data_IF_108401542936
#
_entry.id   IF_108401542936
#
_cell.length_a   1.000
_cell.length_b   1.000
_cell.length_c   1.000
_cell.angle_alpha   90.00
_cell.angle_beta   90.00
_cell.angle_gamma   90.00
#
_symmetry.space_group_name_H-M   'P 1'
#
loop_
_entity.id
_entity.type
_entity.pdbx_description
1 polymer ?
#
# COMPACT_ATOMS: atom_id res chain seq x y z
N UNK A 1 -6.01 0.75 -15.36
CA UNK A 1 -5.66 1.21 -16.35
C UNK A 1 -4.76 0.09 -16.94
N UNK A 2 -3.87 -0.85 -16.37
CA UNK A 2 -2.98 -1.58 -17.00
C UNK A 2 -4.05 -2.85 -17.83
N UNK A 3 -3.65 -3.40 -18.70
CA UNK A 3 -3.86 -4.33 -19.72
C UNK A 3 -3.72 -5.63 -19.17
N UNK A 4 -3.26 -5.68 -18.52
CA UNK A 4 -2.76 -7.19 -17.47
C UNK A 4 -3.51 -7.50 -16.65
N UNK A 5 -3.75 -6.65 -16.19
CA UNK A 5 -5.40 -6.85 -14.64
C UNK A 5 -6.47 -7.97 -15.06
N UNK A 6 -6.42 -8.86 -14.81
CA UNK A 6 -7.46 -10.10 -15.11
C UNK A 6 -8.67 -10.10 -14.14
N UNK A 7 -8.06 -9.65 -12.92
CA UNK A 7 -9.40 -9.90 -11.78
C UNK A 7 -8.83 -8.60 -10.64
N UNK A 8 -9.70 -8.03 -10.11
CA UNK A 8 -9.87 -7.06 -9.25
C UNK A 8 -10.38 -7.12 -7.75
N UNK A 9 -9.85 -7.55 -6.92
CA UNK A 9 -11.04 -7.45 -5.70
C UNK A 9 -11.34 -6.06 -4.77
N UNK A 10 -12.04 -5.51 -4.82
CA UNK A 10 -12.37 -4.20 -3.73
C UNK A 10 -12.78 -4.68 -2.25
N UNK A 11 -12.19 -4.66 -1.65
CA UNK A 11 -12.78 -4.78 -0.49
C UNK A 11 -12.56 -3.53 0.60
N UNK A 12 -14.37 -2.97 0.85
CA UNK A 12 -14.61 -1.99 1.49
C UNK A 12 -15.84 -2.56 2.41
N UNK A 13 -14.96 -1.95 4.01
CA UNK A 13 -16.23 -2.38 4.93
C UNK A 13 -17.65 -1.70 4.57
N UNK A 14 -17.22 -0.20 4.35
CA UNK A 14 -18.33 0.69 4.42
C UNK A 14 -19.51 0.68 3.26
N UNK A 15 -20.64 -0.15 2.95
CA UNK A 15 -21.32 -0.30 1.78
C UNK A 15 -22.18 1.00 1.52
N UNK A 16 -22.37 1.99 2.48
CA UNK A 16 -22.94 3.26 2.57
C UNK A 16 -22.22 4.18 1.59
N UNK A 17 -20.94 4.03 1.96
CA UNK A 17 -19.71 5.10 1.61
C UNK A 17 -19.96 4.63 -0.07
N UNK A 18 -19.40 3.32 -0.14
CA UNK A 18 -19.24 3.00 -1.70
C UNK A 18 -20.55 3.27 -2.65
N UNK A 19 -21.89 2.97 -1.86
CA UNK A 19 -23.16 3.62 -2.84
C UNK A 19 -22.90 5.23 -3.22
N UNK A 20 -22.53 5.94 -2.04
CA UNK A 20 -22.17 7.31 -1.96
C UNK A 20 -21.19 8.03 -3.27
N UNK A 21 -19.73 7.10 -3.39
CA UNK A 21 -18.89 7.56 -4.09
C UNK A 21 -19.68 6.96 -5.33
N UNK A 22 -19.85 6.37 -5.90
CA UNK A 22 -20.70 5.33 -7.08
C UNK A 22 -21.62 6.96 -7.56
N UNK A 23 -22.85 7.36 -6.83
CA UNK A 23 -23.68 8.32 -7.44
C UNK A 23 -22.67 9.92 -8.02
N UNK A 24 -21.97 10.50 -6.62
CA UNK A 24 -21.27 11.61 -6.68
C UNK A 24 -20.11 12.16 -6.49
N UNK A 25 -19.02 10.83 -7.32
CA UNK A 25 -17.79 10.78 -7.53
C UNK A 25 -17.14 10.54 -8.68
N UNK A 26 -18.55 10.67 -10.09
CA UNK A 26 -18.29 9.51 -11.12
C UNK A 26 -16.68 10.38 -12.03
N UNK A 27 -16.56 11.36 -11.72
CA UNK A 27 -14.99 12.01 -12.73
C UNK A 27 -13.77 11.43 -11.66
N UNK A 28 -14.24 10.70 -10.70
CA UNK A 28 -12.76 10.19 -9.84
C UNK A 28 -12.92 8.66 -10.09
N UNK A 29 -13.99 8.04 -10.24
CA UNK A 29 -13.54 6.54 -9.98
C UNK A 29 -13.71 5.97 -11.87
N UNK A 30 -14.59 6.90 -12.61
CA UNK A 30 -14.61 6.42 -14.11
C UNK A 30 -15.08 5.43 -14.41
N UNK A 31 -16.30 5.21 -13.35
CA UNK A 31 -16.87 3.55 -13.75
C UNK A 31 -16.83 2.27 -13.45
N UNK A 32 -14.99 2.44 -12.50
CA UNK A 32 -14.49 1.53 -12.37
C UNK A 32 -15.80 -0.23 -11.82
N UNK A 33 -16.52 0.63 -11.32
CA UNK A 33 -17.25 -0.18 -10.37
C UNK A 33 -18.21 -1.13 -11.33
N UNK A 34 -18.41 -0.87 -12.95
CA UNK A 34 -18.81 -1.45 -13.87
C UNK A 34 -17.95 -2.35 -14.49
N UNK A 35 -16.46 -2.31 -14.63
CA UNK A 35 -15.38 -3.07 -14.98
C UNK A 35 -15.98 -4.11 -14.55
N UNK A 36 -16.05 -5.65 -16.21
CA UNK A 36 -16.23 -6.55 -15.24
C UNK A 36 -15.25 -7.90 -14.22
N UNK A 37 -13.91 -6.73 -14.59
CA UNK A 37 -12.87 -7.01 -14.21
C UNK A 37 -12.88 -6.98 -12.25
N UNK A 38 -13.34 -6.40 -11.91
CA UNK A 38 -14.29 -5.70 -10.58
C UNK A 38 -14.84 -6.64 -10.05
N UNK A 39 -13.98 -7.08 -8.79
CA UNK A 39 -15.26 -7.65 -7.39
C UNK A 39 -15.57 -6.88 -6.21
N UNK A 40 -16.53 -6.11 -6.11
CA UNK A 40 -16.44 -5.02 -5.22
C UNK A 40 -17.30 -6.31 -3.57
N UNK A 41 -15.97 -5.67 -3.22
CA UNK A 41 -16.98 -7.13 -1.53
C UNK A 41 -16.80 -6.42 -0.19
N UNK A 42 -18.18 -6.07 0.18
CA UNK A 42 -18.52 -5.12 1.84
C UNK A 42 -18.05 -6.31 2.49
N UNK A 43 -16.89 -6.28 3.43
CA UNK A 43 -16.27 -6.87 4.31
C UNK A 43 -14.76 -6.34 5.01
N UNK A 44 -14.98 -7.02 6.32
CA UNK A 44 -13.10 -6.19 7.22
C UNK A 44 -12.31 -7.31 6.11
N UNK A 45 -11.34 -6.02 6.02
CA UNK A 45 -10.09 -6.69 5.01
C UNK A 45 -9.55 -7.38 5.88
N UNK A 46 -9.18 -7.41 6.88
CA UNK A 46 -8.38 -8.45 7.82
C UNK A 46 -9.15 -9.41 7.42
N UNK A 47 -10.32 -9.88 7.72
CA UNK A 47 -10.91 -10.97 7.79
C UNK A 47 -10.98 -11.66 6.02
N UNK A 48 -11.25 -10.28 5.05
CA UNK A 48 -10.98 -11.17 3.89
C UNK A 48 -9.48 -11.44 3.50
N UNK A 49 -8.13 -10.94 3.72
CA UNK A 49 -7.35 -11.79 3.59
C UNK A 49 -7.08 -12.76 4.55
N UNK A 50 -7.30 -12.88 5.69
CA UNK A 50 -7.23 -14.56 6.70
C UNK A 50 -8.00 -15.79 5.87
N UNK A 51 -9.41 -15.22 5.34
CA UNK A 51 -9.90 -16.33 4.77
C UNK A 51 -9.49 -16.81 3.36
N UNK A 52 -8.54 -15.88 2.74
CA UNK A 52 -7.50 -15.77 1.62
C UNK A 52 -6.29 -16.40 0.78
N UNK A 53 -6.19 -16.76 2.10
CA UNK A 53 -4.95 -17.77 2.37
C UNK A 53 -4.49 -18.30 1.09
N UNK A 54 -3.30 -18.62 0.22
CA UNK A 54 -3.38 -19.09 -0.84
C UNK A 54 -4.00 -18.41 -1.85
N UNK A 55 -4.32 -17.41 -2.38
CA UNK A 55 -5.28 -16.94 -3.27
C UNK A 55 -4.60 -16.29 -4.49
N UNK A 56 -2.92 -16.45 -4.30
CA UNK A 56 -1.85 -16.26 -4.81
C UNK A 56 -2.20 -14.46 -5.74
N UNK A 57 -2.41 -13.65 -5.22
CA UNK A 57 -3.12 -12.71 -5.34
C UNK A 57 -1.00 -12.03 -5.33
N UNK A 58 -1.03 -11.43 -7.23
CA UNK A 58 0.24 -10.59 -7.72
C UNK A 58 0.28 -9.49 -6.80
N UNK A 59 -0.54 -8.48 -6.48
CA UNK A 59 -0.90 -7.25 -6.19
C UNK A 59 -2.00 -6.99 -4.99
N UNK A 60 -1.26 -6.81 -3.60
CA UNK A 60 -1.93 -6.21 -2.78
C UNK A 60 -1.81 -4.79 -2.39
N UNK A 61 -2.69 -3.98 -2.34
CA UNK A 61 -2.76 -2.58 -2.07
C UNK A 61 -3.77 -2.27 -0.68
N UNK A 62 -3.39 -1.91 0.23
CA UNK A 62 -3.78 -1.36 1.63
C UNK A 62 -3.56 0.37 1.46
N UNK A 63 -4.67 0.75 1.00
CA UNK A 63 -5.22 2.26 1.25
C UNK A 63 -6.45 2.47 1.85
N UNK A 64 -6.00 2.58 3.31
CA UNK A 64 -6.49 2.95 4.71
C UNK A 64 -6.37 3.90 5.14
N UNK A 65 -7.63 4.05 6.31
CA UNK A 65 -7.29 5.13 7.05
C UNK A 65 -6.30 4.90 8.24
N UNK A 66 -5.97 5.75 8.86
CA UNK A 66 -4.90 5.64 9.91
C UNK A 66 -5.43 4.96 10.99
N UNK A 67 -4.42 4.09 11.59
CA UNK A 67 -4.67 3.27 12.78
C UNK A 67 -5.16 3.95 14.42
N UNK A 68 -6.20 4.61 14.51
CA UNK A 68 -6.56 5.46 15.41
C UNK A 68 -7.57 4.34 16.79
N UNK A 69 -7.34 4.39 17.48
CA UNK A 69 -8.14 3.97 18.71
C UNK A 69 -9.36 3.81 18.80
N UNK A 70 -10.08 2.43 18.37
CA UNK A 70 -11.28 1.89 18.20
C UNK A 70 -11.73 1.99 16.58
N UNK A 71 -10.81 2.50 15.82
CA UNK A 71 -10.84 2.52 14.56
C UNK A 71 -10.95 1.36 14.03
N UNK A 72 -11.65 1.15 12.50
CA UNK A 72 -11.81 -0.18 11.84
C UNK A 72 -9.86 -0.68 11.08
N UNK A 73 -9.23 0.27 11.13
CA UNK A 73 -7.96 -0.11 10.63
C UNK A 73 -6.87 -0.32 11.62
N UNK A 74 -7.26 -0.49 12.73
CA UNK A 74 -6.24 -0.06 14.00
C UNK A 74 -5.03 -1.56 13.45
N UNK A 75 -6.29 -2.72 13.79
CA UNK A 75 -5.10 -4.17 13.50
C UNK A 75 -4.74 -4.36 11.56
N UNK A 76 -4.68 -3.58 11.26
CA UNK A 76 -4.62 -3.55 9.40
C UNK A 76 -2.87 -2.58 9.12
N UNK A 77 -2.09 -2.59 10.50
CA UNK A 77 -0.88 -2.66 10.67
C UNK A 77 0.37 -3.09 11.47
N UNK A 78 -0.46 -4.82 11.73
CA UNK A 78 0.40 -5.07 12.57
C UNK A 78 0.91 -6.37 11.82
N UNK A 79 2.15 -7.12 12.59
CA UNK A 79 2.81 -8.43 12.52
C UNK A 79 1.71 -8.92 11.92
N UNK A 80 0.78 -9.82 12.55
CA UNK A 80 -0.20 -10.50 12.33
C UNK A 80 -0.70 -10.44 11.20
N UNK A 81 -1.72 -9.28 10.94
CA UNK A 81 -1.99 -8.89 9.64
C UNK A 81 -0.97 -8.72 8.36
N UNK A 82 0.17 -8.69 8.53
CA UNK A 82 1.44 -8.56 7.23
C UNK A 82 1.38 -10.00 6.83
N UNK A 83 1.78 -11.08 8.04
CA UNK A 83 2.28 -12.36 7.56
C UNK A 83 0.19 -13.32 6.47
N UNK A 84 -0.91 -12.41 7.30
CA UNK A 84 -1.85 -13.06 6.26
C UNK A 84 -1.63 -12.63 5.04
N UNK A 85 -0.98 -10.97 4.77
CA UNK A 85 -0.95 -10.76 3.80
C UNK A 85 0.33 -11.60 2.91
N UNK A 86 1.19 -11.95 3.28
CA UNK A 86 2.16 -12.39 2.89
C UNK A 86 1.62 -14.08 1.97
N UNK A 87 0.83 -14.74 3.06
CA UNK A 87 -0.18 -16.07 2.87
C UNK A 87 -0.91 -15.73 1.79
N UNK A 88 -1.60 -14.77 1.23
CA UNK A 88 -2.66 -14.72 0.58
C UNK A 88 -2.04 -13.90 -0.91
N UNK A 89 -0.44 -13.61 -0.84
CA UNK A 89 0.05 -13.48 -2.08
C UNK A 89 1.24 -14.58 -2.47
N UNK A 90 1.15 -14.72 -4.06
CA UNK A 90 1.72 -15.46 -5.05
C UNK A 90 3.26 -15.43 -4.73
N UNK A 91 3.92 -16.40 -5.29
CA UNK A 91 5.52 -16.59 -4.90
C UNK A 91 6.27 -15.03 -5.52
N UNK A 92 5.84 -14.39 -6.10
CA UNK A 92 6.68 -13.26 -6.89
C UNK A 92 5.80 -11.65 -6.74
N UNK A 93 4.34 -12.10 -5.32
CA UNK A 93 3.84 -11.16 -4.89
C UNK A 93 4.23 -9.51 -4.63
N UNK A 94 3.59 -8.79 -4.66
CA UNK A 94 4.06 -7.99 -3.91
C UNK A 94 2.43 -6.87 -3.47
N UNK A 95 2.96 -6.52 -1.94
CA UNK A 95 2.50 -5.79 -1.04
C UNK A 95 2.86 -4.46 -0.99
N UNK A 96 1.54 -3.24 -1.20
CA UNK A 96 1.65 -1.82 -0.76
C UNK A 96 0.94 -1.62 -0.04
N UNK A 97 1.38 -0.58 0.75
CA UNK A 97 0.67 0.42 1.87
C UNK A 97 0.85 2.18 1.87
N UNK A 98 0.16 2.12 2.27
CA UNK A 98 0.09 3.97 2.94
C UNK A 98 0.42 3.78 4.16
N UNK A 99 1.49 4.50 4.75
CA UNK A 99 2.26 4.70 5.93
C UNK A 99 2.18 5.99 6.58
N UNK A 100 1.49 7.02 6.82
CA UNK A 100 1.06 7.87 7.29
C UNK A 100 2.30 9.03 6.71
N UNK A 101 2.71 10.26 6.99
CA UNK A 101 3.26 11.37 6.83
C UNK A 101 4.41 10.78 6.83
N UNK A 102 5.29 11.45 5.89
CA UNK A 102 6.15 11.51 5.64
C UNK A 102 7.47 12.84 5.85
N UNK A 103 7.51 13.04 6.96
CA UNK A 103 8.31 14.25 7.62
C UNK A 103 8.58 13.95 8.98
N UNK A 104 9.54 15.18 8.91
CA UNK A 104 10.61 15.21 10.12
C UNK A 104 9.38 15.73 11.76
N UNK A 105 8.71 16.13 11.14
CA UNK A 105 7.76 16.17 12.47
C UNK A 105 6.71 14.82 13.01
N UNK A 106 6.38 14.31 11.76
CA UNK A 106 5.21 12.85 12.45
C UNK A 106 5.83 11.27 11.36
N UNK A 107 6.87 11.31 11.86
CA UNK A 107 7.45 9.99 10.98
C UNK A 107 7.60 8.73 11.85
N UNK A 108 6.18 8.82 12.62
CA UNK A 108 6.19 7.42 13.60
C UNK A 108 5.87 6.31 13.17
N UNK A 109 4.43 6.52 12.28
CA UNK A 109 3.53 5.77 11.36
C UNK A 109 4.17 4.96 10.67
N UNK A 110 4.80 5.73 9.82
CA UNK A 110 6.23 5.09 8.69
C UNK A 110 6.85 4.19 9.33
N UNK A 111 7.88 4.86 10.11
CA UNK A 111 9.21 3.96 10.97
C UNK A 111 8.58 2.79 11.76
N UNK A 112 7.51 2.64 12.58
CA UNK A 112 7.15 1.48 12.70
C UNK A 112 6.55 0.49 11.89
N UNK A 113 5.74 0.98 10.76
CA UNK A 113 5.16 0.19 9.99
C UNK A 113 6.67 -0.30 8.94
N UNK A 114 7.32 0.12 8.49
CA UNK A 114 8.69 -0.02 7.70
C UNK A 114 9.42 -1.03 8.82
N UNK A 115 9.64 -0.86 10.15
CA UNK A 115 10.39 -1.80 10.86
C UNK A 115 9.20 -3.57 10.95
N UNK A 116 7.92 -2.99 11.19
CA UNK A 116 7.64 -4.56 11.42
C UNK A 116 7.42 -5.32 9.96
N UNK A 117 7.52 -4.60 9.34
CA UNK A 117 7.27 -5.26 7.69
C UNK A 117 8.82 -5.43 7.12
N UNK A 118 9.85 -5.32 8.14
CA UNK A 118 11.20 -5.40 7.95
C UNK A 118 11.55 -6.61 8.56
N UNK A 119 10.74 -6.93 9.59
CA UNK A 119 10.74 -7.77 10.76
C UNK A 119 10.64 -9.35 10.10
N UNK A 120 10.00 -9.39 8.69
CA UNK A 120 9.35 -10.73 8.12
C UNK A 120 9.81 -10.61 7.35
N UNK A 121 11.29 -11.14 6.99
CA UNK A 121 12.45 -11.23 6.24
C UNK A 121 12.40 -12.16 5.45
N UNK A 122 11.64 -13.09 6.16
CA UNK A 122 11.24 -14.62 5.40
C UNK A 122 10.38 -14.33 4.04
N UNK A 123 9.39 -13.73 4.82
CA UNK A 123 7.79 -13.52 3.92
C UNK A 123 8.36 -12.35 2.93
N UNK A 124 9.23 -11.19 3.12
CA UNK A 124 9.36 -9.90 2.50
C UNK A 124 10.88 -9.79 2.51
N UNK A 125 11.52 -10.71 1.67
CA UNK A 125 12.97 -10.26 1.09
C UNK A 125 13.41 -8.48 1.18
N UNK A 126 12.38 -8.19 0.27
CA UNK A 126 12.89 -6.45 -0.57
C UNK A 126 11.60 -5.62 0.48
N UNK A 127 11.57 -4.95 1.72
CA UNK A 127 10.93 -3.72 1.94
C UNK A 127 11.61 -2.24 1.64
N UNK A 128 10.72 -1.52 0.81
CA UNK A 128 11.30 -0.40 0.37
C UNK A 128 10.11 0.59 1.14
N UNK A 129 10.47 1.89 1.56
CA UNK A 129 9.68 3.04 2.29
C UNK A 129 9.97 3.92 0.46
N UNK A 130 8.61 4.69 0.18
CA UNK A 130 9.02 5.77 -0.74
C UNK A 130 7.95 6.38 -0.57
N UNK A 131 7.96 7.86 -0.87
CA UNK A 131 6.83 8.97 -0.22
C UNK A 131 6.43 9.63 -2.33
N UNK A 132 5.56 10.35 -1.57
CA UNK A 132 4.81 10.98 -2.88
C UNK A 132 4.47 12.43 -2.40
N UNK A 133 4.12 13.18 -2.90
CA UNK A 133 2.96 14.82 -2.48
C UNK A 133 1.56 14.61 -2.81
N UNK A 134 0.89 14.45 -1.36
CA UNK A 134 -0.68 14.27 -1.52
C UNK A 134 -0.85 15.53 -1.02
N UNK A 135 -1.36 16.28 -2.55
CA UNK A 135 -1.76 17.42 -2.06
C UNK A 135 -3.04 18.06 -1.41
N UNK A 136 -3.70 17.20 -1.08
CA UNK A 136 -5.18 17.39 -0.41
C UNK A 136 -4.41 17.30 1.51
N UNK A 137 -3.13 16.70 1.50
CA UNK A 137 -2.64 16.56 2.95
C UNK A 137 -0.98 17.63 3.07
N UNK A 138 -1.00 18.52 1.81
CA UNK A 138 -0.38 19.93 2.21
C UNK A 138 1.13 19.22 2.28
N UNK A 139 1.19 17.85 2.50
CA UNK A 139 2.46 17.59 2.70
C UNK A 139 3.06 15.95 2.10
N UNK A 140 4.43 15.62 2.10
CA UNK A 140 4.96 14.14 1.64
C UNK A 140 4.14 13.36 2.38
N UNK A 141 3.69 12.04 1.83
CA UNK A 141 2.99 11.22 2.52
C UNK A 141 3.44 9.58 1.91
N UNK A 142 4.01 9.06 3.12
CA UNK A 142 4.63 7.64 3.02
C UNK A 142 4.09 6.93 2.63
N UNK A 143 4.46 5.54 1.80
CA UNK A 143 3.94 4.20 1.39
C UNK A 143 4.92 3.41 1.49
N UNK A 144 5.04 2.14 1.90
CA UNK A 144 5.89 0.95 1.99
C UNK A 144 5.38 0.20 0.64
N UNK A 145 6.28 -0.57 -0.36
CA UNK A 145 6.62 -1.41 -0.71
C UNK A 145 7.15 -2.71 0.16
N UNK A 146 6.60 -4.00 0.41
CA UNK A 146 6.95 -4.95 0.88
C UNK A 146 6.78 -6.01 -0.58
N UNK A 147 7.71 -6.91 -1.13
CA UNK A 147 7.64 -7.80 -2.35
C UNK A 147 8.85 -8.94 -2.09
N UNK A 148 8.06 -10.28 -2.36
CA UNK A 148 8.55 -11.40 -2.18
C UNK A 148 9.94 -11.58 -3.05
N UNK A 149 9.71 -11.33 -4.33
CA UNK A 149 10.72 -11.50 -5.58
C UNK A 149 11.73 -9.81 -5.97
N UNK A 150 10.87 -9.12 -5.93
CA UNK A 150 11.21 -8.10 -7.03
C UNK A 150 11.93 -6.88 -6.03
N UNK A 151 13.26 -6.30 -5.84
CA UNK A 151 13.66 -5.00 -5.86
C UNK A 151 12.89 -4.02 -7.03
N UNK A 152 12.35 -3.28 -6.17
CA UNK A 152 11.79 -1.80 -6.81
C UNK A 152 12.89 -0.98 -7.63
N UNK A 153 14.12 -1.27 -6.18
CA UNK A 153 14.95 -0.26 -6.65
C UNK A 153 15.83 -0.95 -7.78
N UNK A 154 15.53 -1.91 -8.74
CA UNK A 154 16.74 -2.61 -9.63
C UNK A 154 16.32 -2.62 -10.83
N UNK A 155 14.62 -1.55 -11.10
CA UNK A 155 14.03 -1.62 -12.35
C UNK A 155 14.88 0.12 -12.66
N UNK A 156 15.02 0.02 -13.96
CA UNK A 156 15.72 1.17 -14.89
C UNK A 156 14.79 1.77 -15.14
N UNK A 157 14.68 3.18 -15.71
CA UNK A 157 13.76 4.35 -16.33
C UNK A 157 13.33 3.20 -17.75
N UNK A 158 14.51 2.88 -18.56
CA UNK A 158 14.08 2.93 -19.43
C UNK A 158 13.71 1.27 -19.69
N UNK A 159 13.51 -0.03 -18.58
CA UNK A 159 13.10 -1.05 -18.39
C UNK A 159 11.41 -0.19 -17.70
N UNK A 160 10.91 0.46 -16.88
CA UNK A 160 9.93 1.10 -16.43
C UNK A 160 8.80 1.32 -17.87
N UNK A 161 9.94 2.35 -18.72
CA UNK A 161 9.09 3.19 -20.12
C UNK A 161 8.89 2.02 -20.87
N UNK A 162 9.41 0.83 -20.85
CA UNK A 162 8.85 -0.15 -21.25
C UNK A 162 7.62 -0.90 -21.06
N UNK A 163 7.87 -1.27 -20.19
CA UNK A 163 6.59 -1.91 -19.08
C UNK A 163 5.35 -1.14 -19.02
N UNK A 164 5.83 0.18 -18.94
CA UNK A 164 4.42 1.27 -19.35
C UNK A 164 3.60 0.96 -20.68
N UNK A 165 4.76 0.91 -21.71
CA UNK A 165 4.03 0.64 -22.85
C UNK A 165 3.52 -0.63 -22.85
N UNK A 166 4.01 -1.41 -22.73
CA UNK A 166 3.23 -3.27 -23.12
C UNK A 166 1.97 -3.03 -22.78
N UNK A 167 2.02 -2.54 -21.17
CA UNK A 167 0.83 -2.43 -20.44
C UNK A 167 -0.27 -1.23 -20.57
N UNK A 168 -0.15 -0.97 -22.60
CA UNK A 168 -0.80 0.21 -22.07
C UNK A 168 -1.42 1.58 -21.19
N UNK A 169 -0.30 1.98 -20.33
CA UNK A 169 -0.42 2.70 -19.53
C UNK A 169 0.66 3.87 -19.93
N UNK A 170 -0.69 4.97 -20.86
CA UNK A 170 0.30 5.76 -20.98
C UNK A 170 -0.36 7.50 -20.26
N UNK A 171 -0.98 7.02 -19.46
CA UNK A 171 -1.91 8.81 -19.08
C UNK A 171 -1.68 8.99 -17.71
N UNK A 172 -0.68 8.44 -16.90
CA UNK A 172 0.25 8.99 -15.94
C UNK A 172 0.17 10.41 -15.97
N UNK A 173 -0.06 10.97 -15.11
CA UNK A 173 0.11 12.54 -14.61
C UNK A 173 1.29 12.74 -13.43
N UNK A 174 1.40 12.37 -13.04
CA UNK A 174 2.46 12.21 -11.78
C UNK A 174 3.50 11.21 -11.50
N UNK A 175 3.20 9.79 -11.71
CA UNK A 175 4.35 9.08 -12.04
C UNK A 175 5.59 8.86 -12.93
N UNK A 176 6.52 9.24 -13.20
CA UNK A 176 7.64 9.14 -14.86
C UNK A 176 8.47 7.90 -14.54
N UNK A 177 8.84 7.04 -15.65
CA UNK A 177 9.87 6.50 -15.48
C UNK A 177 11.37 7.07 -14.48
N UNK A 178 11.44 8.58 -15.23
CA UNK A 178 12.45 8.89 -13.96
C UNK A 178 12.27 9.64 -13.08
N UNK A 179 11.18 9.69 -12.57
CA UNK A 179 10.77 9.77 -11.25
C UNK A 179 10.51 8.49 -10.20
N UNK A 180 10.81 7.49 -10.47
CA UNK A 180 10.79 6.19 -9.55
C UNK A 180 11.55 6.44 -8.91
N UNK A 181 12.29 6.48 -9.06
CA UNK A 181 14.42 6.33 -8.06
C UNK A 181 14.19 7.38 -7.25
N UNK A 182 13.62 8.68 -7.39
CA UNK A 182 13.15 9.69 -6.87
C UNK A 182 12.35 9.39 -5.53
N UNK A 183 11.45 8.81 -5.75
CA UNK A 183 10.89 8.20 -4.56
C UNK A 183 10.77 7.53 -4.08
N UNK A 184 11.67 6.36 -4.43
CA UNK A 184 12.64 5.59 -2.98
C UNK A 184 13.93 6.36 -2.41
N UNK A 185 13.88 7.74 -2.72
CA UNK A 185 15.07 8.07 -2.29
C UNK A 185 14.34 8.89 -1.12
N UNK A 186 14.34 8.11 0.29
CA UNK A 186 14.06 8.75 1.44
C UNK A 186 15.45 10.09 1.62
N UNK A 187 14.53 11.14 2.23
CA UNK A 187 15.18 11.76 3.01
C UNK A 187 16.13 11.53 4.44
N UNK A 188 17.34 11.98 4.91
CA UNK A 188 17.84 11.81 5.75
C UNK A 188 17.16 11.45 7.10
N UNK A 189 16.25 12.32 7.19
CA UNK A 189 15.87 12.55 8.55
C UNK A 189 14.27 11.71 8.65
N UNK A 190 14.12 11.21 7.61
CA UNK A 190 13.13 9.52 7.76
C UNK A 190 14.31 8.11 7.95
N UNK A 191 15.65 8.29 6.96
CA UNK A 191 16.31 7.18 7.23
C UNK A 191 16.73 7.34 8.79
N UNK A 192 16.95 8.31 9.63
CA UNK A 192 16.71 8.81 10.66
C UNK A 192 15.76 7.78 11.52
N UNK A 193 14.16 8.54 11.61
CA UNK A 193 13.65 8.36 12.22
C UNK A 193 13.18 6.85 12.33
N UNK A 194 13.30 5.39 10.97
CA UNK A 194 12.96 4.73 10.91
C UNK A 194 14.18 3.62 12.31
N UNK A 195 15.54 4.30 11.92
CA UNK A 195 16.28 3.97 13.15
C UNK A 195 16.00 3.93 14.54
N UNK A 196 15.52 5.11 14.11
CA UNK A 196 14.93 5.73 16.15
C UNK A 196 13.48 5.92 16.71
N UNK A 197 12.68 5.44 16.02
CA UNK A 197 11.41 5.47 15.87
C UNK A 197 10.89 3.67 15.48
N UNK A 198 11.50 2.97 14.82
CA UNK A 198 10.89 1.90 14.26
C UNK A 198 10.43 0.89 15.39
N UNK A 199 9.53 0.38 15.28
CA UNK A 199 9.19 -0.80 16.63
C UNK A 199 8.44 -1.73 15.99
N UNK A 200 8.30 -3.01 16.07
CA UNK A 200 7.46 -4.06 15.83
C UNK A 200 5.94 -3.60 15.97
N UNK A 201 4.64 -3.67 15.21
CA UNK A 201 3.59 -3.50 15.64
C UNK A 201 2.92 -4.83 15.97
N UNK A 202 2.24 -4.73 16.66
CA UNK A 202 1.66 -6.57 16.85
C UNK A 202 0.06 -5.91 17.05
N UNK A 203 -0.59 -6.98 16.99
CA UNK A 203 -1.72 -6.93 17.49
C UNK A 203 -2.08 -6.78 19.09
N UNK A 204 -1.48 -7.26 19.69
CA UNK A 204 -1.08 -7.00 21.83
C UNK A 204 -0.75 -4.88 21.84
N UNK A 205 0.04 -4.47 20.79
CA UNK A 205 0.93 -3.52 20.93
C UNK A 205 0.89 -2.88 19.52
N UNK A 206 -0.63 -2.65 19.03
CA UNK A 206 -0.47 -1.56 17.92
C UNK A 206 -0.39 -0.62 17.60
N UNK A 207 -0.20 0.48 16.48
CA UNK A 207 0.24 2.00 16.53
C UNK A 207 -0.60 2.36 16.81
N UNK A 208 -1.05 3.48 17.63
CA UNK A 208 -2.33 4.48 17.70
C UNK A 208 -1.88 5.69 17.66
N UNK A 209 -2.39 5.93 16.57
CA UNK A 209 -2.35 7.82 16.32
C UNK A 209 -3.06 8.91 17.67
N UNK A 210 -1.98 9.24 17.95
CA UNK A 210 -2.79 9.93 19.32
C UNK A 210 -3.42 11.11 18.13
N UNK A 211 -4.46 11.55 18.71
CA UNK A 211 -5.40 13.05 17.86
C UNK A 211 -5.16 14.16 18.38
#
# INVERSE_FOLDING_TARGET
QHNTVEHCDMVELDEELVDMVKVHMKEWHHDCFDDPRANLVHKDARKWVEDHKGANYDVILSDLPGPIEGGPALYLYTKEYFQHVAEALSDDGVFVLQSGACNETYPYCFAAVHETLGSLKEQFPYVRGYYGLVTTFQMPWGFILASKKHDPLELTPELIAQRLAERGVTTNRYYTPRFHSAMFTLPEYMLRAIKQHGRILTDDEPFLWEA
#
